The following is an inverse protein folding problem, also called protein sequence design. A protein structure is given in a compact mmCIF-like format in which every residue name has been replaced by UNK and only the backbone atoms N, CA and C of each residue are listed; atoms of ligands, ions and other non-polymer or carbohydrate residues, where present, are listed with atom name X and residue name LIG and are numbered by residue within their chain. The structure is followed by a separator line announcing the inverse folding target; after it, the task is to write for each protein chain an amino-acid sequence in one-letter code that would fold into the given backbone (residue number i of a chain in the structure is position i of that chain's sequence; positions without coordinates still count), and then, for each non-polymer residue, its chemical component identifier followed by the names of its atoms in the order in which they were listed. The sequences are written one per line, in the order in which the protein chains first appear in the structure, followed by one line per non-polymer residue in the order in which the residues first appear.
data_IF_399816297828
#
_entry.id   IF_399816297828
#
_cell.length_a   1.000
_cell.length_b   1.000
_cell.length_c   1.000
_cell.angle_alpha   90.00
_cell.angle_beta   90.00
_cell.angle_gamma   90.00
#
_symmetry.space_group_name_H-M   'P 1'
#
loop_
_entity.id
_entity.type
_entity.pdbx_description
1 polymer ?
#
# COMPACT_ATOMS: atom_id res chain seq x y z
N UNK A 1 -19.26 19.50 -3.66
CA UNK A 1 -19.05 18.38 -2.58
C UNK A 1 -18.38 17.10 -3.12
N UNK A 2 -18.54 16.79 -4.10
CA UNK A 2 -17.69 15.95 -5.05
C UNK A 2 -15.86 16.10 -5.29
N UNK A 3 -15.83 18.04 -5.09
CA UNK A 3 -14.55 18.13 -5.00
C UNK A 3 -13.60 18.37 -3.26
N UNK A 4 -14.76 18.86 -2.24
CA UNK A 4 -14.31 18.41 -1.03
C UNK A 4 -13.67 16.73 -0.68
N UNK A 5 -14.05 15.87 -1.33
CA UNK A 5 -14.44 14.32 -1.47
C UNK A 5 -12.86 13.91 -1.78
N UNK A 6 -12.86 14.33 -3.27
CA UNK A 6 -11.67 13.85 -3.72
C UNK A 6 -10.23 14.57 -3.21
N UNK A 7 -10.39 15.93 -2.72
CA UNK A 7 -9.58 17.21 -2.49
C UNK A 7 -9.29 16.25 -0.58
N UNK A 8 -9.93 15.94 0.42
CA UNK A 8 -9.26 14.57 1.32
C UNK A 8 -9.11 13.89 1.01
N UNK A 9 -9.71 12.78 0.14
CA UNK A 9 -9.60 11.88 -0.49
C UNK A 9 -8.09 11.87 -0.82
N UNK A 10 -7.23 11.99 -1.18
CA UNK A 10 -6.00 12.57 -2.06
C UNK A 10 -4.88 12.77 -0.34
N UNK A 11 -5.19 13.89 0.27
CA UNK A 11 -4.87 13.67 1.52
C UNK A 11 -4.36 12.80 2.61
N UNK A 12 -5.60 11.56 2.54
CA UNK A 12 -5.35 10.15 3.22
C UNK A 12 -4.69 9.58 2.47
N UNK A 13 -4.60 9.34 1.21
CA UNK A 13 -3.70 8.80 0.23
C UNK A 13 -2.59 8.84 0.45
N UNK A 14 -2.20 10.54 0.67
CA UNK A 14 -0.77 10.74 0.76
C UNK A 14 -0.34 10.50 2.18
N UNK A 15 -1.17 10.72 3.42
CA UNK A 15 -0.50 10.12 4.71
C UNK A 15 -0.33 8.81 4.56
N UNK A 16 -1.34 7.73 3.75
CA UNK A 16 -0.96 6.59 4.23
C UNK A 16 0.36 5.78 3.56
N UNK A 17 0.44 6.59 2.17
CA UNK A 17 1.79 6.63 1.16
C UNK A 17 3.02 6.85 2.44
N UNK A 18 2.93 7.84 3.05
CA UNK A 18 4.23 8.35 3.62
C UNK A 18 4.45 7.17 4.65
N UNK A 19 3.26 6.61 5.56
CA UNK A 19 3.76 5.44 6.46
C UNK A 19 3.82 4.34 5.84
N UNK A 20 3.58 3.97 4.76
CA UNK A 20 3.46 2.86 3.95
C UNK A 20 5.09 2.83 3.96
N UNK A 21 5.91 4.18 3.60
CA UNK A 21 6.92 4.21 3.03
C UNK A 21 8.06 4.10 4.22
N UNK A 22 7.46 4.44 5.36
CA UNK A 22 8.31 4.41 6.38
C UNK A 22 8.21 3.00 7.04
N UNK A 23 7.40 2.15 7.26
CA UNK A 23 7.05 0.70 7.38
C UNK A 23 8.18 -0.22 6.21
N UNK A 24 8.20 0.01 5.16
CA UNK A 24 9.04 -0.50 4.52
C UNK A 24 10.42 0.01 4.60
N UNK A 25 10.80 0.98 5.23
CA UNK A 25 11.77 1.56 5.17
C UNK A 25 12.53 1.21 6.68
N UNK A 26 11.99 0.39 7.10
CA UNK A 26 12.06 -0.46 8.51
C UNK A 26 13.21 -1.33 8.17
N UNK A 27 14.23 -1.03 9.75
CA UNK A 27 15.63 -1.83 9.19
C UNK A 27 15.22 -3.23 9.71
N UNK A 28 14.13 -3.56 10.41
CA UNK A 28 14.70 -4.84 11.09
C UNK A 28 13.47 -5.72 10.15
N UNK A 29 14.16 -6.71 9.52
CA UNK A 29 13.54 -7.53 8.52
C UNK A 29 12.24 -8.33 9.04
N UNK A 30 11.01 -8.38 10.16
CA UNK A 30 10.58 -8.71 10.68
C UNK A 30 9.39 -7.71 10.45
N UNK A 31 10.00 -6.40 10.97
CA UNK A 31 8.78 -5.20 10.83
C UNK A 31 8.50 -4.73 9.18
N UNK A 32 9.34 -4.92 8.34
CA UNK A 32 9.65 -4.78 7.07
C UNK A 32 8.72 -5.75 6.19
N UNK A 33 8.82 -6.95 6.58
CA UNK A 33 7.57 -8.02 6.32
C UNK A 33 5.98 -7.84 6.95
N UNK A 34 5.82 -7.04 7.20
CA UNK A 34 4.87 -6.51 8.37
C UNK A 34 4.01 -5.15 7.13
N UNK A 35 4.95 -4.54 7.51
CA UNK A 35 5.19 -3.19 6.56
C UNK A 35 4.45 -3.78 4.96
N UNK A 36 5.30 -4.72 4.12
CA UNK A 36 4.56 -4.95 2.63
C UNK A 36 3.37 -5.40 3.09
N UNK A 37 3.01 -6.00 4.24
CA UNK A 37 1.25 -6.79 4.23
C UNK A 37 0.52 -5.40 4.89
N UNK A 38 0.88 -4.79 5.01
CA UNK A 38 0.32 -3.33 5.62
C UNK A 38 -0.06 -2.57 4.86
N UNK A 39 1.05 -2.22 3.61
CA UNK A 39 1.01 -1.51 2.99
C UNK A 39 0.05 -2.55 1.37
N UNK A 40 -0.25 -3.52 1.67
CA UNK A 40 -0.88 -4.07 0.16
C UNK A 40 -2.36 -3.91 0.77
N UNK A 41 -2.69 -4.07 2.29
CA UNK A 41 -4.26 -3.90 2.60
C UNK A 41 -4.35 -2.36 2.61
N UNK A 42 -3.60 -1.67 2.98
CA UNK A 42 -3.97 -0.14 2.42
C UNK A 42 -4.14 0.47 1.69
N UNK A 43 -2.98 -0.08 0.16
CA UNK A 43 -3.86 0.51 -1.42
C UNK A 43 -4.79 -0.32 -2.09
N UNK A 44 -5.03 -1.71 -1.33
CA UNK A 44 -5.94 -2.23 -1.75
C UNK A 44 -7.64 -1.77 -1.16
N UNK A 45 -7.43 -1.34 -0.18
CA UNK A 45 -9.22 -0.50 0.66
C UNK A 45 -8.49 0.95 -0.29
N UNK A 46 -7.67 1.81 -0.95
CA UNK A 46 -7.18 2.65 -1.30
C UNK A 46 -8.39 2.45 -2.81
N UNK A 47 -7.85 1.77 -3.30
CA UNK A 47 -8.66 0.94 -4.35
C UNK A 47 -9.84 0.71 -4.48
N UNK A 48 -10.21 0.42 -3.12
CA UNK A 48 -11.94 -0.16 -3.32
C UNK A 48 -12.75 1.93 -3.12
N UNK A 49 -11.51 2.44 -2.02
CA UNK A 49 -12.69 4.04 -2.22
C UNK A 49 -12.64 4.72 -3.37
N UNK A 50 -11.37 4.30 -3.75
CA UNK A 50 -11.93 5.08 -5.41
C UNK A 50 -12.62 4.45 -6.06
N UNK A 51 -12.99 3.29 -6.18
CA UNK A 51 -13.83 2.70 -7.03
C UNK A 51 -15.04 3.16 -7.15
N UNK A 52 -15.69 3.39 -5.53
CA UNK A 52 -16.61 4.08 -5.25
C UNK A 52 -16.84 5.47 -5.52
N UNK A 53 -15.05 6.30 -5.99
CA UNK A 53 -16.01 7.49 -6.15
C UNK A 53 -15.40 7.76 -7.74
N UNK A 54 -15.86 6.80 -8.54
CA UNK A 54 -15.48 6.81 -10.19
C UNK A 54 -13.81 7.48 -10.35
N UNK A 55 -13.12 6.76 -9.93
CA UNK A 55 -11.82 7.07 -9.91
C UNK A 55 -10.82 6.26 -10.63
N UNK A 56 -10.70 5.43 -11.84
CA UNK A 56 -10.70 4.64 -12.62
C UNK A 56 -8.77 4.20 -12.44
N UNK A 57 -8.10 5.80 -13.01
CA UNK A 57 -6.75 5.45 -13.07
C UNK A 57 -6.50 5.22 -11.16
N UNK A 58 -6.82 5.87 -10.49
CA UNK A 58 -6.11 5.40 -8.95
C UNK A 58 -6.66 4.39 -8.88
N UNK A 59 -8.21 3.39 -9.22
CA UNK A 59 -8.01 2.17 -8.90
C UNK A 59 -7.16 1.15 -9.06
N UNK A 60 -6.57 1.36 -10.57
CA UNK A 60 -5.57 1.04 -10.95
C UNK A 60 -4.46 0.76 -10.76
N UNK A 61 -3.79 2.09 -10.20
CA UNK A 61 -2.42 2.35 -9.37
C UNK A 61 -2.46 1.57 -8.18
N UNK A 62 -3.50 1.76 -7.39
CA UNK A 62 -3.55 1.22 -6.40
C UNK A 62 -3.11 -0.65 -6.32
N UNK A 63 -4.47 -0.79 -7.43
CA UNK A 63 -4.22 -2.44 -7.73
C UNK A 63 -2.75 -2.84 -8.20
N UNK A 64 -1.96 -1.90 -8.94
CA UNK A 64 -0.32 -2.12 -9.02
C UNK A 64 0.43 -2.14 -8.18
N UNK A 65 0.38 -1.37 -6.92
CA UNK A 65 1.05 -0.99 -5.69
C UNK A 65 0.53 -2.42 -4.81
N UNK A 66 -1.11 -2.44 -4.58
CA UNK A 66 -1.11 -3.73 -3.84
C UNK A 66 -0.12 -5.04 -4.06
N UNK A 67 -0.24 -5.12 -5.81
CA UNK A 67 0.77 -6.76 -6.73
C UNK A 67 1.83 -5.90 -5.78
N UNK A 68 2.36 -5.36 -6.05
CA UNK A 68 4.15 -5.08 -5.48
C UNK A 68 4.41 -5.16 -4.44
N UNK A 69 3.79 -4.39 -3.70
CA UNK A 69 3.64 -4.68 -2.20
C UNK A 69 3.30 -6.40 -1.59
N UNK A 70 2.59 -7.37 -1.84
CA UNK A 70 2.47 -8.74 -2.14
C UNK A 70 3.54 -9.24 -2.41
N UNK A 71 4.22 -9.05 -3.67
CA UNK A 71 5.61 -9.55 -4.23
C UNK A 71 6.56 -9.40 -3.17
N UNK A 72 6.72 -7.87 -3.24
CA UNK A 72 7.80 -7.79 -1.94
C UNK A 72 7.76 -8.55 -0.58
N UNK A 73 6.98 -8.85 0.16
CA UNK A 73 6.49 -9.75 0.91
C UNK A 73 6.91 -11.07 0.75
N UNK A 74 6.47 -11.67 -0.35
CA UNK A 74 7.10 -13.04 -0.68
C UNK A 74 8.30 -12.83 -1.26
N UNK A 75 8.71 -12.20 -1.92
CA UNK A 75 10.63 -12.55 -2.08
C UNK A 75 11.11 -12.19 -0.61
N UNK A 76 11.10 -11.36 0.12
CA UNK A 76 11.47 -11.11 1.44
C UNK A 76 11.06 -12.88 2.24
N UNK A 77 10.02 -13.05 1.86
CA UNK A 77 10.20 -14.38 3.10
C UNK A 77 10.42 -15.26 2.60
N UNK A 78 10.99 -15.46 1.29
CA UNK A 78 12.01 -16.41 1.05
C UNK A 78 13.15 -16.43 1.01
N UNK A 79 13.85 -15.05 1.43
CA UNK A 79 15.08 -14.27 1.49
C UNK A 79 15.31 -15.04 3.32
N UNK A 80 14.58 -15.10 4.11
CA UNK A 80 14.20 -14.97 5.46
C UNK A 80 14.61 -16.59 5.79
N UNK A 81 13.51 -17.14 5.19
CA UNK A 81 13.90 -19.01 4.51
C UNK A 81 14.92 -19.77 4.17
N UNK A 82 15.72 -18.88 3.31
CA UNK A 82 16.86 -19.18 2.68
C UNK A 82 18.23 -18.52 3.72
N UNK A 83 18.22 -17.75 4.61
CA UNK A 83 19.21 -17.33 5.90
C UNK A 83 18.66 -18.09 7.25
N UNK A 84 17.96 -18.98 7.55
CA UNK A 84 17.56 -19.43 8.30
C UNK A 84 18.08 -20.96 8.74
#
# INVERSE_FOLDING_TARGET
MIENILQYGQWIVLVLSIYSLYLVSSVKHEKRLTGYIFTGVSRFGGALIFLLVDLPAFVIANLIQTYIAFKGYFDNKKVDRKNK
#
